data_IF_366948976142
#
_entry.id   IF_366948976142
#
_cell.length_a   1.000
_cell.length_b   1.000
_cell.length_c   1.000
_cell.angle_alpha   90.00
_cell.angle_beta   90.00
_cell.angle_gamma   90.00
#
_symmetry.space_group_name_H-M   'P 1'
#
loop_
_entity.id
_entity.type
_entity.pdbx_description
1 polymer ?
#
# COMPACT_ATOMS: atom_id res chain seq x y z
N UNK A 1 -5.12 -4.65 18.11
CA UNK A 1 -4.63 -3.80 17.04
C UNK A 1 -4.60 -4.07 15.91
N UNK A 2 -5.37 -4.63 15.35
CA UNK A 2 -6.39 -5.00 14.14
C UNK A 2 -7.35 -4.22 13.58
N UNK A 3 -7.93 -4.14 14.85
CA UNK A 3 -9.09 -2.95 14.50
C UNK A 3 -8.43 -1.54 14.27
N UNK A 4 -7.81 -0.96 14.68
CA UNK A 4 -7.46 0.30 14.01
C UNK A 4 -6.94 0.75 12.55
N UNK A 5 -6.12 -1.05 12.22
CA UNK A 5 -5.15 -0.51 10.59
C UNK A 5 -6.02 -1.17 9.59
N UNK A 6 -7.05 -2.50 10.26
CA UNK A 6 -7.07 -3.12 8.94
C UNK A 6 -8.26 -2.31 7.74
N UNK A 7 -8.67 -1.37 8.56
CA UNK A 7 -9.94 -0.87 7.90
C UNK A 7 -9.30 -0.35 6.02
N UNK A 8 -7.95 0.31 6.55
CA UNK A 8 -7.07 1.03 5.28
C UNK A 8 -6.73 -0.03 4.07
N UNK A 9 -6.48 -1.66 4.76
CA UNK A 9 -5.66 -2.68 4.05
C UNK A 9 -6.60 -2.92 2.81
N UNK A 10 -8.41 -2.79 2.36
CA UNK A 10 -8.99 -3.29 1.67
C UNK A 10 -8.86 -1.93 0.22
N UNK A 11 -9.42 -0.72 0.97
CA UNK A 11 -9.01 0.89 -0.12
C UNK A 11 -7.42 0.52 -0.59
N UNK A 12 -6.31 -0.23 0.16
CA UNK A 12 -5.37 -0.15 -0.74
C UNK A 12 -4.88 -0.46 -1.48
N UNK A 13 -5.82 -2.03 -1.45
CA UNK A 13 -5.58 -3.62 -2.35
C UNK A 13 -6.55 -2.94 -3.37
N UNK A 14 -7.70 -2.45 -3.45
CA UNK A 14 -8.18 -1.83 -4.26
C UNK A 14 -7.99 -0.61 -4.85
N UNK A 15 -7.17 0.15 -4.85
CA UNK A 15 -6.84 0.98 -5.92
C UNK A 15 -5.26 0.68 -6.54
N UNK A 16 -4.78 -0.41 -6.27
CA UNK A 16 -3.64 -0.99 -6.85
C UNK A 16 -4.39 -2.45 -8.10
N UNK A 17 -5.24 -2.96 -7.55
CA UNK A 17 -5.97 -4.01 -8.40
C UNK A 17 -6.77 -4.27 -9.09
N UNK A 18 -7.87 -2.71 -8.84
CA UNK A 18 -9.06 -2.10 -9.26
C UNK A 18 -9.09 -1.17 -10.03
N UNK A 19 -9.10 -0.64 -11.49
CA UNK A 19 -9.32 0.70 -12.23
C UNK A 19 -10.85 1.64 -12.27
N UNK A 20 -11.22 0.98 -11.62
CA UNK A 20 -12.82 1.16 -11.42
C UNK A 20 -12.83 2.40 -9.90
N UNK A 21 -12.48 2.15 -8.76
CA UNK A 21 -12.15 2.44 -7.76
C UNK A 21 -12.08 4.58 -7.33
N UNK A 22 -13.19 4.90 -6.77
CA UNK A 22 -13.61 6.31 -7.31
C UNK A 22 -12.61 6.42 -5.96
N UNK A 23 -11.89 7.84 -6.05
CA UNK A 23 -10.97 8.74 -4.89
C UNK A 23 -11.85 8.73 -3.84
N UNK A 24 -13.39 9.00 -3.87
CA UNK A 24 -14.22 9.61 -2.73
C UNK A 24 -14.18 8.30 -1.81
N UNK A 25 -14.41 7.11 -2.67
CA UNK A 25 -14.52 6.05 -1.87
C UNK A 25 -13.25 5.55 -1.20
N UNK A 26 -12.16 5.67 -2.17
CA UNK A 26 -11.01 5.23 -1.41
C UNK A 26 -10.70 5.86 -0.20
N UNK A 27 -11.16 7.37 0.43
CA UNK A 27 -10.52 7.77 1.47
C UNK A 27 -12.13 8.38 2.48
N UNK A 28 -13.26 7.79 2.37
CA UNK A 28 -14.32 7.61 2.94
C UNK A 28 -14.11 6.57 4.03
N UNK A 29 -13.91 5.17 2.91
CA UNK A 29 -14.25 4.27 3.36
C UNK A 29 -13.11 3.45 4.75
N UNK A 30 -12.23 3.80 4.46
CA UNK A 30 -11.38 3.47 5.61
C UNK A 30 -11.86 4.14 6.90
N UNK A 31 -12.41 5.21 6.88
CA UNK A 31 -13.05 6.49 7.72
C UNK A 31 -14.52 5.67 8.48
N UNK A 32 -14.98 4.88 7.74
CA UNK A 32 -16.37 4.99 7.99
C UNK A 32 -16.15 2.95 8.76
N UNK A 33 -15.32 2.69 7.67
CA UNK A 33 -14.66 1.15 8.57
C UNK A 33 -14.32 1.29 9.85
N UNK A 34 -12.95 1.85 10.20
CA UNK A 34 -12.95 2.52 11.17
C UNK A 34 -13.79 2.48 12.34
N UNK A 35 -14.92 3.61 11.99
CA UNK A 35 -15.92 3.79 12.87
C UNK A 35 -16.78 2.17 13.26
N UNK A 36 -17.06 1.90 12.31
CA UNK A 36 -17.89 0.55 12.24
C UNK A 36 -17.08 -0.37 13.13
N UNK A 37 -16.18 -0.69 13.27
CA UNK A 37 -14.84 -1.85 13.77
C UNK A 37 -14.56 -1.50 15.23
N UNK A 38 -14.41 0.34 15.73
CA UNK A 38 -14.10 0.20 17.20
C UNK A 38 -15.72 0.20 17.65
N UNK A 39 -16.92 0.47 16.93
CA UNK A 39 -18.33 0.55 17.53
C UNK A 39 -18.45 -0.83 18.12
N UNK A 40 -18.07 -2.01 16.94
CA UNK A 40 -18.11 -3.67 17.11
C UNK A 40 -17.47 -3.97 18.22
N UNK A 41 -15.95 -3.64 18.30
CA UNK A 41 -15.36 -4.13 19.51
C UNK A 41 -15.75 -3.65 20.82
N UNK A 42 -16.24 -2.33 20.60
CA UNK A 42 -16.58 -2.12 22.34
C UNK A 42 -18.20 -2.31 22.37
N UNK A 43 -18.86 -2.45 21.44
CA UNK A 43 -20.34 -3.40 21.72
C UNK A 43 -20.03 -4.29 22.34
N UNK A 44 -19.45 -5.57 21.44
CA UNK A 44 -18.68 -6.94 22.07
C UNK A 44 -18.22 -7.29 23.52
N UNK A 45 -17.48 -6.24 23.29
CA UNK A 45 -16.76 -6.03 25.18
C UNK A 45 -17.57 -5.81 25.91
N UNK A 46 -18.50 -4.73 25.76
CA UNK A 46 -19.80 -4.17 27.17
C UNK A 46 -21.06 -5.70 26.94
N UNK A 47 -21.38 -5.92 26.02
CA UNK A 47 -22.72 -7.42 25.70
C UNK A 47 -22.16 -8.78 26.10
N UNK A 48 -20.47 -8.99 26.19
CA UNK A 48 -19.67 -10.31 26.93
C UNK A 48 -19.62 -10.12 28.20
N UNK A 49 -19.13 -9.14 28.40
CA UNK A 49 -18.27 -8.66 29.77
C UNK A 49 -19.04 -7.76 30.66
N UNK A 50 -19.70 -7.26 30.30
CA UNK A 50 -20.98 -6.47 31.01
C UNK A 50 -19.64 -4.92 31.81
N UNK A 51 -18.60 -4.88 31.45
CA UNK A 51 -17.74 -3.74 31.63
C UNK A 51 -16.72 -3.35 30.67
N UNK A 52 -16.54 -2.16 30.58
CA UNK A 52 -15.29 -1.68 29.28
C UNK A 52 -13.72 -1.52 30.09
N UNK A 53 -13.06 -2.44 30.24
CA UNK A 53 -11.60 -2.27 30.90
C UNK A 53 -10.60 -2.52 29.81
N UNK A 54 -9.20 -2.65 30.69
CA UNK A 54 -8.20 -3.05 29.45
C UNK A 54 -8.37 -4.34 29.80
N UNK A 55 -8.83 -5.10 30.67
CA UNK A 55 -8.96 -6.60 30.78
C UNK A 55 -9.75 -7.19 29.55
N UNK A 56 -11.41 -6.46 29.86
CA UNK A 56 -12.11 -7.14 29.16
C UNK A 56 -11.97 -6.81 27.15
N UNK A 57 -11.65 -5.67 27.26
CA UNK A 57 -11.01 -5.05 25.61
C UNK A 57 -9.99 -6.15 24.93
N UNK A 58 -9.25 -6.37 26.15
CA UNK A 58 -7.78 -7.41 25.69
C UNK A 58 -8.01 -9.08 25.26
N UNK A 59 -9.80 -9.31 25.83
CA UNK A 59 -10.39 -10.84 25.24
C UNK A 59 -10.57 -11.06 23.97
N UNK A 60 -10.54 -12.56 23.57
CA UNK A 60 -9.99 -12.73 22.07
C UNK A 60 -11.43 -12.72 21.14
N UNK A 61 -13.16 -12.37 21.89
CA UNK A 61 -13.83 -12.30 21.42
C UNK A 61 -14.21 -11.09 20.79
N UNK A 62 -13.81 -10.03 21.71
CA UNK A 62 -14.33 -8.77 21.15
C UNK A 62 -13.52 -8.24 19.89
N UNK A 63 -11.76 -8.79 20.49
CA UNK A 63 -10.70 -8.40 19.59
C UNK A 63 -10.63 -9.17 18.22
N UNK A 64 -11.51 -10.15 17.97
CA UNK A 64 -11.83 -11.01 16.89
C UNK A 64 -13.05 -9.90 16.04
N UNK A 65 -14.22 -10.17 16.70
CA UNK A 65 -15.10 -8.85 16.08
C UNK A 65 -15.20 -8.29 15.70
N UNK A 66 -13.97 -7.21 16.39
CA UNK A 66 -13.31 -5.55 15.87
C UNK A 66 -12.69 -5.67 14.54
N UNK A 67 -11.90 -6.72 14.68
CA UNK A 67 -10.78 -7.01 13.48
C UNK A 67 -11.63 -7.39 12.21
N UNK A 68 -12.62 -8.21 12.20
CA UNK A 68 -13.64 -9.10 11.19
C UNK A 68 -14.33 -7.98 10.50
N UNK A 69 -15.12 -7.25 11.73
CA UNK A 69 -15.52 -5.91 11.13
C UNK A 69 -14.72 -4.88 10.22
N UNK A 70 -14.22 -4.60 11.02
CA UNK A 70 -12.72 -3.72 10.35
C UNK A 70 -12.04 -4.18 8.78
N UNK A 71 -12.10 -5.77 8.69
CA UNK A 71 -12.33 -5.90 7.17
C UNK A 71 -12.63 -5.91 6.14
N UNK A 72 -14.20 -6.18 6.76
CA UNK A 72 -15.58 -6.29 6.05
C UNK A 72 -16.15 -4.73 5.52
N UNK A 73 -16.18 -4.10 6.95
CA UNK A 73 -17.30 -3.06 6.58
C UNK A 73 -17.03 -1.96 5.13
N UNK A 74 -15.44 -1.95 4.96
CA UNK A 74 -14.75 -0.74 3.89
C UNK A 74 -15.29 -0.96 2.63
N UNK A 75 -16.06 -2.26 2.52
CA UNK A 75 -16.46 -3.29 1.10
C UNK A 75 -17.67 -2.65 1.05
N UNK A 76 -18.56 -2.55 2.09
CA UNK A 76 -19.82 -2.03 2.12
C UNK A 76 -19.72 -0.61 1.26
N UNK A 77 -18.94 0.37 1.63
CA UNK A 77 -18.91 1.55 0.86
C UNK A 77 -18.53 1.18 -0.58
N UNK A 78 -16.72 1.00 -0.52
CA UNK A 78 -16.21 0.77 -1.58
C UNK A 78 -16.94 -0.01 -3.17
N UNK A 79 -17.58 -1.35 -2.64
CA UNK A 79 -17.99 -1.81 -3.74
C UNK A 79 -19.45 -1.09 -4.46
N UNK A 80 -20.38 -0.33 -3.99
CA UNK A 80 -21.20 -0.25 -4.65
C UNK A 80 -20.91 2.19 -5.11
N UNK A 81 -20.15 2.45 -3.99
CA UNK A 81 -19.61 3.46 -4.92
C UNK A 81 -19.02 3.57 -6.05
N UNK A 82 -17.78 2.88 -5.85
CA UNK A 82 -17.10 2.35 -7.57
C UNK A 82 -18.10 1.84 -8.48
N UNK A 83 -18.79 1.00 -8.09
CA UNK A 83 -20.40 0.71 -9.60
C UNK A 83 -21.03 1.39 -10.06
N UNK A 84 -21.44 2.46 -9.28
CA UNK A 84 -22.34 3.76 -9.51
C UNK A 84 -21.51 4.77 -10.12
N UNK A 85 -20.46 5.23 -9.66
CA UNK A 85 -19.58 6.05 -9.94
C UNK A 85 -17.93 6.04 -10.05
N UNK A 86 -17.96 5.25 -11.35
CA UNK A 86 -16.39 4.52 -11.64
C UNK A 86 -15.51 5.91 -12.19
N UNK A 87 -14.22 5.43 -11.38
CA UNK A 87 -13.46 7.04 -11.78
C UNK A 87 -12.66 6.56 -13.31
N UNK A 88 -12.25 5.21 -13.46
CA UNK A 88 -10.99 4.82 -14.38
C UNK A 88 -10.02 5.14 -14.40
N UNK A 89 -9.36 5.09 -13.16
CA UNK A 89 -8.09 5.74 -13.29
C UNK A 89 -6.98 5.06 -13.59
N UNK A 90 -6.32 5.53 -14.61
CA UNK A 90 -5.16 5.15 -15.57
C UNK A 90 -3.97 5.84 -14.66
N UNK A 91 -2.72 4.88 -14.79
CA UNK A 91 -1.39 4.89 -14.03
C UNK A 91 -0.49 5.82 -15.37
N UNK A 92 -0.99 6.21 -16.43
CA UNK A 92 0.24 6.51 -17.39
C UNK A 92 1.26 7.59 -17.10
N UNK A 93 0.13 8.53 -16.14
CA UNK A 93 1.09 9.80 -15.86
C UNK A 93 2.31 9.15 -14.62
N UNK A 94 2.34 8.06 -14.23
CA UNK A 94 3.12 7.56 -13.44
C UNK A 94 4.30 6.40 -14.08
N UNK A 95 3.49 5.69 -15.14
CA UNK A 95 4.67 5.36 -16.64
C UNK A 95 5.41 6.10 -17.22
N UNK A 96 5.06 7.66 -17.35
CA UNK A 96 6.08 8.31 -18.49
C UNK A 96 6.67 9.30 -17.32
N UNK A 97 7.09 8.87 -16.31
CA UNK A 97 8.13 9.35 -15.11
C UNK A 97 9.29 8.41 -15.96
N UNK A 98 10.20 9.43 -16.66
CA UNK A 98 11.51 9.20 -17.11
C UNK A 98 11.95 8.53 -16.20
N UNK A 99 12.75 7.29 -16.01
CA UNK A 99 13.77 6.30 -15.50
C UNK A 99 15.19 7.11 -15.54
N UNK A 100 15.65 7.69 -14.36
CA UNK A 100 17.08 8.33 -15.14
C UNK A 100 17.87 7.09 -14.33
N UNK A 101 18.46 6.54 -15.15
CA UNK A 101 19.43 5.33 -15.22
C UNK A 101 20.68 6.50 -15.42
N UNK A 102 21.35 6.58 -13.39
CA UNK A 102 22.79 6.95 -13.43
C UNK A 102 24.05 6.49 -14.49
N UNK A 103 23.66 5.96 -15.25
CA UNK A 103 24.90 4.81 -16.30
C UNK A 103 24.82 6.01 -17.62
N UNK A 104 25.79 6.33 -17.96
CA UNK A 104 26.12 7.49 -18.83
C UNK A 104 25.43 7.52 -20.48
N UNK A 105 24.44 8.01 -20.90
CA UNK A 105 24.05 8.66 -22.64
C UNK A 105 24.05 7.66 -23.57
N UNK A 106 22.86 7.35 -23.84
CA UNK A 106 22.37 7.00 -25.63
C UNK A 106 21.40 7.12 -25.52
N UNK A 107 20.14 7.93 -25.76
CA UNK A 107 18.74 7.28 -25.67
C UNK A 107 18.14 8.13 -26.16
N UNK A 108 17.95 8.60 -27.57
CA UNK A 108 16.97 9.77 -28.60
C UNK A 108 15.96 8.61 -29.18
N UNK A 109 16.52 7.44 -29.76
CA UNK A 109 16.09 6.66 -30.97
C UNK A 109 15.22 5.40 -31.16
N UNK A 110 15.36 4.82 -29.52
CA UNK A 110 15.27 3.24 -29.14
C UNK A 110 13.61 3.77 -28.89
N UNK A 111 13.20 4.84 -28.52
CA UNK A 111 12.03 4.85 -27.51
C UNK A 111 10.40 4.57 -27.91
N UNK A 112 10.09 4.50 -29.52
CA UNK A 112 9.05 3.97 -29.73
C UNK A 112 8.84 2.73 -30.05
N UNK A 113 9.79 1.78 -30.44
CA UNK A 113 9.89 0.42 -31.14
C UNK A 113 9.82 -0.01 -29.38
N UNK A 114 10.82 0.07 -28.27
CA UNK A 114 10.80 -0.47 -27.09
C UNK A 114 9.28 -0.56 -26.43
N UNK A 115 8.60 0.63 -26.53
CA UNK A 115 7.38 0.92 -25.31
C UNK A 115 6.05 -0.45 -25.82
N UNK A 116 5.91 -1.01 -26.98
CA UNK A 116 4.79 -2.12 -27.24
C UNK A 116 5.23 -3.17 -26.25
N UNK A 117 6.63 -3.62 -26.47
CA UNK A 117 7.98 -5.07 -25.96
C UNK A 117 7.55 -4.87 -24.44
N UNK A 118 8.02 -3.92 -23.92
CA UNK A 118 8.04 -3.13 -22.61
C UNK A 118 6.55 -3.45 -22.06
N UNK A 119 5.56 -2.93 -22.43
CA UNK A 119 4.46 -2.71 -21.66
C UNK A 119 3.42 -4.13 -21.87
N UNK A 120 3.45 -5.02 -22.66
CA UNK A 120 3.53 -6.16 -22.74
C UNK A 120 4.80 -7.54 -21.69
N UNK A 121 5.50 -6.98 -21.20
CA UNK A 121 6.49 -7.29 -20.16
C UNK A 121 6.11 -6.91 -18.66
N UNK A 122 5.72 -5.72 -19.29
CA UNK A 122 4.90 -4.68 -17.57
C UNK A 122 3.50 -5.76 -17.16
N UNK A 123 2.64 -6.04 -18.48
CA UNK A 123 1.18 -6.49 -18.32
C UNK A 123 1.47 -8.18 -17.72
N UNK A 124 2.34 -8.96 -18.20
CA UNK A 124 3.02 -10.00 -17.76
C UNK A 124 2.90 -10.28 -16.37
N UNK A 125 3.92 -9.13 -15.88
CA UNK A 125 4.45 -9.15 -14.51
C UNK A 125 3.03 -8.74 -13.88
N UNK A 126 2.88 -7.37 -13.89
CA UNK A 126 1.20 -7.45 -13.07
C UNK A 126 0.29 -8.17 -12.86
N UNK A 127 -0.15 -9.19 -14.06
CA UNK A 127 -0.88 -10.58 -14.17
C UNK A 127 0.21 -11.67 -12.86
N UNK A 128 1.08 -11.62 -13.30
CA UNK A 128 1.40 -12.67 -12.17
C UNK A 128 1.87 -11.87 -10.68
N UNK A 129 2.04 -10.51 -10.84
CA UNK A 129 2.21 -9.91 -8.92
C UNK A 129 0.44 -10.45 -8.69
N UNK A 130 -0.41 -9.79 -9.12
CA UNK A 130 -2.14 -9.95 -8.63
C UNK A 130 -2.04 -11.52 -8.60
N UNK A 131 -2.26 -12.19 -9.38
CA UNK A 131 -1.91 -14.18 -9.01
C UNK A 131 -1.52 -14.47 -8.05
N UNK A 132 -0.32 -14.17 -8.12
CA UNK A 132 0.41 -14.42 -7.12
C UNK A 132 0.22 -13.72 -5.54
N UNK A 133 -0.18 -12.62 -5.62
CA UNK A 133 -0.91 -12.20 -4.16
C UNK A 133 -2.13 -12.54 -3.69
N UNK A 134 -3.28 -12.78 -4.72
CA UNK A 134 -4.33 -13.51 -3.88
C UNK A 134 -4.40 -14.98 -4.08
N UNK A 135 -3.22 -15.35 -4.94
CA UNK A 135 -3.05 -16.96 -4.43
C UNK A 135 -2.57 -17.24 -2.99
N UNK A 136 -1.12 -16.13 -2.69
CA UNK A 136 -0.58 -16.38 -1.39
C UNK A 136 -1.74 -15.95 0.07
N UNK A 137 -2.37 -15.02 -0.95
CA UNK A 137 -3.07 -14.34 0.53
C UNK A 137 -4.48 -15.73 0.89
N UNK A 138 -5.14 -16.26 -0.06
CA UNK A 138 -5.50 -17.68 0.01
C UNK A 138 -5.28 -18.69 0.73
N UNK A 139 -3.98 -18.84 0.54
CA UNK A 139 -3.21 -20.01 0.94
C UNK A 139 -2.85 -19.48 2.39
N UNK A 140 -2.85 -18.47 2.65
CA UNK A 140 -1.57 -18.00 4.48
C UNK A 140 -2.77 -17.72 4.96
N UNK A 141 -4.11 -17.26 4.49
CA UNK A 141 -5.49 -16.96 4.87
C UNK A 141 -6.65 -17.88 5.55
N UNK A 142 -6.63 -18.80 4.36
CA UNK A 142 -7.75 -19.38 4.69
C UNK A 142 -7.46 -21.07 4.39
N UNK A 143 -6.53 -21.62 3.56
CA UNK A 143 -5.89 -22.88 3.64
C UNK A 143 -5.12 -23.08 4.37
N UNK A 144 -4.10 -22.56 5.23
CA UNK A 144 -3.16 -22.61 6.27
C UNK A 144 -4.47 -23.08 7.38
N UNK A 145 -5.01 -21.94 7.80
CA UNK A 145 -5.61 -21.47 9.79
C UNK A 145 -6.91 -22.57 9.40
N UNK A 146 -7.54 -22.14 8.02
CA UNK A 146 -9.00 -23.40 8.49
C UNK A 146 -8.91 -25.14 8.38
N UNK A 147 -7.66 -25.44 7.86
CA UNK A 147 -7.57 -26.83 8.59
C UNK A 147 -6.95 -27.06 10.16
N UNK A 148 -6.04 -26.17 10.52
CA UNK A 148 -5.62 -26.25 11.59
C UNK A 148 -7.12 -26.11 12.93
N UNK A 149 -7.45 -25.09 12.15
CA UNK A 149 -9.08 -24.51 12.87
C UNK A 149 -9.94 -25.80 12.97
N UNK A 150 -10.37 -26.51 11.71
CA UNK A 150 -11.41 -27.31 11.91
C UNK A 150 -10.49 -28.67 12.62
N UNK A 151 -9.33 -29.06 12.31
CA UNK A 151 -8.62 -30.22 13.03
C UNK A 151 -8.51 -29.75 14.46
N UNK A 152 -8.68 -28.79 15.55
CA UNK A 152 -8.70 -28.43 16.54
C UNK A 152 -7.11 -28.82 16.95
N UNK A 153 -6.42 -28.41 15.76
CA UNK A 153 -4.46 -28.70 16.60
C UNK A 153 -3.79 -28.12 17.27
N UNK A 154 -3.36 -28.75 18.14
CA UNK A 154 -2.62 -28.05 19.33
C UNK A 154 -1.33 -28.42 18.80
N UNK A 155 -0.41 -27.03 18.85
CA UNK A 155 1.08 -26.97 18.71
C UNK A 155 1.91 -27.74 19.55
N UNK A 156 2.48 -29.12 19.31
CA UNK A 156 3.31 -29.61 20.17
C UNK A 156 4.49 -28.23 21.33
N UNK A 157 5.03 -28.43 22.14
CA UNK A 157 6.11 -27.57 22.75
C UNK A 157 7.63 -27.19 21.86
N UNK A 158 7.69 -28.24 21.24
CA UNK A 158 9.08 -28.07 20.35
C UNK A 158 8.71 -27.38 18.87
N UNK A 159 7.64 -27.86 18.27
CA UNK A 159 6.79 -26.97 16.98
C UNK A 159 6.99 -25.79 17.18
N UNK A 160 5.75 -25.14 18.46
CA UNK A 160 5.97 -24.21 18.60
C UNK A 160 7.25 -23.34 18.75
N UNK A 161 7.86 -23.68 19.58
CA UNK A 161 9.68 -23.19 19.82
C UNK A 161 10.11 -22.77 18.53
N UNK A 162 9.79 -24.02 17.36
CA UNK A 162 10.56 -23.99 16.56
C UNK A 162 10.19 -22.81 15.38
N UNK A 163 8.77 -22.72 15.38
CA UNK A 163 7.82 -21.67 14.49
C UNK A 163 8.51 -19.86 14.98
N UNK A 164 8.47 -19.86 16.18
CA UNK A 164 8.55 -18.66 16.99
C UNK A 164 9.72 -17.99 16.72
N UNK A 165 11.29 -19.27 16.88
CA UNK A 165 12.47 -18.78 16.13
C UNK A 165 12.49 -18.59 14.94
N UNK A 166 12.05 -19.05 13.61
CA UNK A 166 12.15 -18.70 12.33
C UNK A 166 11.11 -17.19 12.58
N UNK A 167 9.70 -17.03 12.71
CA UNK A 167 9.27 -15.85 12.90
C UNK A 167 10.37 -14.67 13.16
N UNK A 168 11.34 -14.93 14.64
CA UNK A 168 12.03 -13.88 14.79
C UNK A 168 13.14 -13.36 13.84
N UNK A 169 13.73 -14.91 13.06
CA UNK A 169 14.92 -14.82 12.21
C UNK A 169 14.09 -13.73 10.97
N UNK A 170 12.71 -14.47 10.52
CA UNK A 170 12.15 -13.91 9.49
C UNK A 170 11.95 -12.41 9.62
N UNK A 171 11.48 -11.40 11.01
CA UNK A 171 11.95 -10.26 11.39
C UNK A 171 13.06 -9.62 10.83
N UNK A 172 14.15 -10.13 11.30
CA UNK A 172 15.50 -9.74 11.41
C UNK A 172 15.88 -9.42 9.86
N UNK A 173 15.53 -10.77 8.95
CA UNK A 173 16.02 -10.87 7.71
C UNK A 173 14.97 -9.84 7.10
N UNK A 174 14.17 -9.33 7.27
CA UNK A 174 13.04 -8.56 6.30
C UNK A 174 13.72 -6.88 6.84
N UNK A 175 13.59 -6.80 8.33
CA UNK A 175 14.22 -5.34 8.41
C UNK A 175 15.93 -5.10 7.72
N UNK A 176 16.53 -5.97 7.74
CA UNK A 176 17.47 -5.95 6.72
C UNK A 176 17.22 -5.56 5.57
N UNK A 177 16.18 -6.00 5.13
CA UNK A 177 15.61 -6.00 3.35
C UNK A 177 15.07 -4.98 2.75
N UNK A 178 14.22 -4.59 4.09
CA UNK A 178 13.20 -3.14 3.79
C UNK A 178 13.53 -1.99 4.65
N UNK A 179 14.56 -2.04 5.97
CA UNK A 179 14.73 -1.01 6.20
C UNK A 179 16.42 -0.81 6.17
N UNK A 180 17.46 -1.18 5.90
CA UNK A 180 18.86 -1.44 5.68
C UNK A 180 19.23 -1.21 4.54
N UNK A 181 18.55 -2.30 3.30
CA UNK A 181 19.09 -1.79 2.03
C UNK A 181 18.78 -1.19 1.28
N UNK A 182 17.29 -0.31 1.62
CA UNK A 182 17.82 0.70 0.38
C UNK A 182 18.41 1.79 0.67
N UNK A 183 18.45 2.17 2.38
CA UNK A 183 19.20 2.98 2.78
C UNK A 183 20.80 2.99 2.54
N UNK A 184 21.26 1.95 2.29
CA UNK A 184 22.27 1.23 1.55
C UNK A 184 22.75 1.70 0.10
N UNK A 185 21.57 1.40 -0.50
CA UNK A 185 21.66 1.21 -2.08
C UNK A 185 22.02 3.20 -2.32
N UNK A 186 20.99 3.62 -1.72
CA UNK A 186 20.86 5.38 -1.59
C UNK A 186 22.09 6.32 -1.07
N UNK A 187 23.17 5.60 -0.27
CA UNK A 187 23.91 6.21 0.75
C UNK A 187 24.71 7.32 -0.50
N UNK A 188 25.08 6.97 -1.50
CA UNK A 188 25.81 8.08 -2.38
C UNK A 188 24.77 9.12 -2.71
N UNK A 189 23.92 8.63 -3.13
CA UNK A 189 21.93 9.76 -3.20
C UNK A 189 22.30 10.38 -2.04
N UNK A 190 21.76 10.16 -0.87
CA UNK A 190 21.99 10.91 0.75
C UNK A 190 22.76 11.61 0.91
N UNK A 191 24.61 11.04 0.82
CA UNK A 191 25.83 11.70 0.58
C UNK A 191 25.46 13.09 -0.18
N UNK A 192 25.21 13.10 -1.03
CA UNK A 192 24.89 14.54 -2.09
C UNK A 192 23.96 15.26 -1.83
N UNK A 193 22.75 14.99 -1.46
CA UNK A 193 21.34 15.78 -0.98
C UNK A 193 22.49 16.57 0.34
N UNK A 194 22.59 15.69 1.18
CA UNK A 194 23.17 16.43 2.74
C UNK A 194 24.17 17.07 2.60
N UNK A 195 25.46 16.87 1.30
CA UNK A 195 26.56 18.13 0.71
C UNK A 195 25.87 19.22 0.34
N UNK A 196 24.54 19.06 -0.52
CA UNK A 196 24.19 20.31 -0.72
C UNK A 196 23.61 21.06 0.13
N UNK A 197 22.56 20.99 0.58
CA UNK A 197 21.95 21.07 1.73
C UNK A 197 22.92 21.85 2.74
N UNK A 198 24.03 21.56 3.24
CA UNK A 198 24.75 21.82 3.83
C UNK A 198 25.53 23.23 3.17
N UNK A 199 26.02 23.51 1.74
CA UNK A 199 26.24 23.93 1.17
C UNK A 199 25.08 25.39 0.76
N UNK A 200 24.19 24.90 0.45
CA UNK A 200 23.04 26.09 0.48
C UNK A 200 23.01 27.02 1.94
N UNK A 201 23.06 25.97 3.03
CA UNK A 201 23.35 26.21 4.21
C UNK A 201 24.43 27.47 4.11
N UNK A 202 25.45 27.32 4.33
CA UNK A 202 27.10 27.67 4.02
C UNK A 202 27.31 28.87 3.31
N UNK A 203 25.99 29.41 2.49
CA UNK A 203 26.21 30.40 1.31
C UNK A 203 27.26 30.04 0.00
N UNK A 204 27.58 28.96 0.26
CA UNK A 204 28.66 28.75 -0.97
C UNK A 204 27.77 28.16 -2.25
N UNK A 205 26.70 28.89 -3.16
CA UNK A 205 26.07 28.45 -3.66
C UNK A 205 26.97 28.83 -4.96
N UNK A 206 27.24 27.49 -5.78
CA UNK A 206 27.98 27.17 -7.31
C UNK A 206 26.67 27.90 -8.22
N UNK A 207 26.64 28.91 -9.07
CA UNK A 207 25.76 28.92 -10.22
C UNK A 207 25.41 28.23 -10.77
N UNK A 208 25.61 26.65 -11.15
CA UNK A 208 25.60 25.47 -11.88
C UNK A 208 25.56 24.21 -11.69
N UNK A 209 24.06 24.49 -11.20
CA UNK A 209 23.27 23.00 -11.23
C UNK A 209 22.25 23.31 -12.43
N UNK A 210 22.37 21.92 -13.22
CA UNK A 210 21.40 22.45 -14.59
C UNK A 210 19.66 22.45 -13.84
N UNK A 211 19.51 23.44 -14.19
CA UNK A 211 18.27 24.22 -13.07
C UNK A 211 17.33 22.93 -13.48
N UNK A 212 16.83 21.91 -12.92
CA UNK A 212 15.88 20.85 -12.99
C UNK A 212 15.04 21.49 -13.77
N UNK A 213 14.50 21.21 -14.85
CA UNK A 213 14.41 22.27 -15.87
C UNK A 213 12.44 22.61 -15.41
N UNK A 214 12.63 24.11 -15.13
CA UNK A 214 11.22 24.34 -14.16
C UNK A 214 10.25 23.51 -15.17
N UNK A 215 9.61 22.66 -14.76
CA UNK A 215 8.18 22.53 -15.48
C UNK A 215 7.85 23.66 -15.34
N UNK A 216 7.68 23.94 -16.74
CA UNK A 216 7.24 25.51 -17.07
C UNK A 216 5.99 25.68 -16.46
N UNK A 217 4.75 26.51 -15.98
CA UNK A 217 3.99 26.49 -15.46
C UNK A 217 2.48 26.49 -17.23
N UNK A 218 3.50 26.51 -17.97
CA UNK A 218 2.82 25.45 -19.53
C UNK A 218 2.83 24.59 -19.76
N UNK A 219 2.87 23.23 -18.70
CA UNK A 219 2.39 22.04 -19.05
C UNK A 219 1.69 21.66 -17.52
N UNK A 220 1.06 22.76 -16.75
CA UNK A 220 0.13 22.26 -15.84
C UNK A 220 -1.13 22.89 -16.20
N UNK A 221 -1.33 22.51 -17.80
CA UNK A 221 -3.11 22.96 -17.59
C UNK A 221 -3.99 21.75 -17.49
N UNK A 222 -3.59 21.12 -16.31
CA UNK A 222 -4.41 20.33 -15.97
C UNK A 222 -5.17 20.24 -14.50
N UNK A 223 -6.27 20.77 -14.76
CA UNK A 223 -7.55 21.61 -13.20
C UNK A 223 -7.84 22.72 -13.52
N UNK A 224 -7.63 23.65 -14.58
CA UNK A 224 -8.73 24.67 -15.13
C UNK A 224 -9.90 23.89 -15.68
N UNK A 225 -11.29 24.58 -14.50
CA UNK A 225 -12.73 24.14 -14.36
C UNK A 225 -13.20 24.92 -15.58
N UNK A 226 -12.98 24.17 -16.67
CA UNK A 226 -13.43 25.30 -17.99
C UNK A 226 -14.19 24.08 -19.06
N UNK A 227 -15.05 23.40 -18.64
CA UNK A 227 -16.04 22.73 -19.51
C UNK A 227 -17.48 22.92 -19.24
N UNK A 228 -17.89 24.46 -19.63
CA UNK A 228 -19.23 24.82 -19.23
C UNK A 228 -19.48 26.04 -20.65
N UNK A 229 -19.07 25.61 -21.41
CA UNK A 229 -19.68 26.63 -22.60
C UNK A 229 -19.69 25.95 -23.48
N UNK A 230 -20.61 25.74 -24.58
CA UNK A 230 -20.65 25.01 -25.87
C UNK A 230 -20.79 23.59 -25.76
N UNK A 231 -22.15 23.07 -25.62
CA UNK A 231 -23.25 23.27 -26.63
C UNK A 231 -24.55 23.05 -25.89
#
# INVERSE_FOLDING_TARGET
MGVLICSAVVPLALTLLWSKQNKTSAIISPIFGLCVSISTWLAVTYTMYGTITVNSTSQNYPMMAGNVAALVSPLVIIIPMSLIWPDNFDFDATREIEQVDDSEGTAVITQQVSNDEELESMRKSSKFAKISSVALSLALFILWPLPMFFSRYVFSRSFFTGWVVVSIIWVFVSFLAVGVYPVFEARWTLINIFREIWRDISGKRVPNLPQATHLSEENLDIYTADKKAAT
#
